data_IF_104738431825
#
_entry.id   IF_104738431825
#
_cell.length_a   1.000
_cell.length_b   1.000
_cell.length_c   1.000
_cell.angle_alpha   90.00
_cell.angle_beta   90.00
_cell.angle_gamma   90.00
#
_symmetry.space_group_name_H-M   'P 1'
#
loop_
_entity.id
_entity.type
_entity.pdbx_description
1 polymer ?
#
# COMPACT_ATOMS: atom_id res chain seq x y z
N UNK A 1 -4.97 -4.88 11.57
CA UNK A 1 -5.69 -5.63 10.99
C UNK A 1 -4.38 -6.77 10.03
N UNK A 2 -3.26 -6.29 9.85
CA UNK A 2 -2.10 -7.34 9.04
C UNK A 2 -1.83 -8.40 10.33
N UNK A 3 -1.23 -7.82 11.49
CA UNK A 3 -1.26 -8.93 12.48
C UNK A 3 -2.23 -10.16 12.86
N UNK A 4 -3.26 -9.78 12.81
CA UNK A 4 -5.06 -10.60 13.03
C UNK A 4 -5.00 -11.48 12.05
N UNK A 5 -4.35 -11.01 10.69
CA UNK A 5 -5.01 -12.17 9.77
C UNK A 5 -3.38 -12.67 9.30
N UNK A 6 -2.06 -12.55 9.78
CA UNK A 6 -0.59 -13.43 10.25
C UNK A 6 -1.32 -14.47 11.47
N UNK A 7 -2.17 -13.81 12.49
CA UNK A 7 -2.38 -14.72 13.10
C UNK A 7 -3.34 -16.00 12.78
N UNK A 8 -3.81 -15.75 11.78
CA UNK A 8 -4.73 -16.75 11.50
C UNK A 8 -3.97 -17.53 9.90
N UNK A 9 -3.02 -17.32 9.61
CA UNK A 9 -1.69 -18.02 8.65
C UNK A 9 -2.34 -17.73 7.33
N UNK A 10 -2.76 -16.27 7.35
CA UNK A 10 -2.90 -15.61 5.74
C UNK A 10 -1.08 -15.14 5.67
N UNK A 11 -0.65 -15.35 4.29
CA UNK A 11 0.60 -14.76 3.89
C UNK A 11 0.06 -13.77 3.17
N UNK A 12 0.63 -12.17 3.52
CA UNK A 12 0.14 -10.66 3.26
C UNK A 12 1.84 -10.19 2.13
N UNK A 13 1.76 -9.97 0.86
CA UNK A 13 2.49 -9.51 0.03
C UNK A 13 1.64 -7.74 0.09
N UNK A 14 2.79 -6.89 -0.86
CA UNK A 14 2.27 -5.78 -1.28
C UNK A 14 3.39 -4.62 -0.15
N UNK A 15 2.58 -3.22 0.08
CA UNK A 15 3.60 -2.37 0.27
C UNK A 15 2.93 -1.22 1.86
N UNK A 16 3.42 -0.87 2.18
CA UNK A 16 3.03 0.27 3.09
C UNK A 16 4.59 1.56 2.91
N UNK A 17 4.17 3.06 2.98
CA UNK A 17 4.15 4.34 2.79
C UNK A 17 4.75 5.04 3.91
N UNK A 18 5.63 4.44 4.93
CA UNK A 18 5.38 5.42 6.38
C UNK A 18 6.29 6.38 6.31
N UNK A 19 5.56 7.68 6.94
CA UNK A 19 6.45 8.83 7.51
C UNK A 19 7.63 8.96 8.13
N UNK A 20 8.71 9.53 7.76
CA UNK A 20 10.28 9.54 8.44
C UNK A 20 10.01 11.08 8.59
N UNK A 21 10.22 10.99 10.12
CA UNK A 21 10.22 12.24 10.75
C UNK A 21 11.70 12.89 11.48
N UNK A 22 12.42 13.86 10.89
CA UNK A 22 13.32 14.08 11.93
C UNK A 22 13.53 15.42 12.82
N UNK A 23 12.97 15.84 13.90
CA UNK A 23 13.32 16.43 15.00
C UNK A 23 11.60 17.27 14.61
N UNK A 24 10.72 15.73 14.74
CA UNK A 24 9.50 16.46 14.40
C UNK A 24 8.80 17.11 13.48
N UNK A 25 9.79 16.96 12.27
CA UNK A 25 9.56 17.85 10.95
C UNK A 25 9.60 16.11 9.95
N UNK A 26 8.52 16.17 9.10
CA UNK A 26 8.57 15.12 8.25
C UNK A 26 9.30 15.91 6.58
N UNK A 27 10.35 14.39 6.74
CA UNK A 27 11.55 14.56 6.11
C UNK A 27 11.83 13.78 4.38
N UNK A 28 10.67 12.84 4.46
CA UNK A 28 10.08 11.73 3.67
C UNK A 28 9.20 11.07 3.79
N UNK A 29 9.06 9.81 2.72
CA UNK A 29 8.68 8.56 2.65
C UNK A 29 9.25 7.12 2.62
N UNK A 30 9.41 6.32 3.43
CA UNK A 30 10.00 5.05 2.71
C UNK A 30 9.03 4.39 1.66
N UNK A 31 9.41 3.16 1.56
CA UNK A 31 8.98 2.38 0.64
C UNK A 31 8.66 0.64 1.76
N UNK A 32 7.87 0.30 2.11
CA UNK A 32 8.78 -0.70 2.73
C UNK A 32 7.95 -2.35 2.50
N UNK A 33 8.53 -3.30 1.85
CA UNK A 33 7.49 -4.49 1.88
C UNK A 33 6.99 -5.12 2.69
N UNK A 34 5.65 -5.51 2.95
CA UNK A 34 5.03 -6.76 3.85
C UNK A 34 5.92 -7.38 4.03
N UNK A 35 6.15 -8.53 2.91
CA UNK A 35 6.66 -9.60 2.77
C UNK A 35 7.91 -10.05 3.87
N UNK A 36 8.85 -9.42 3.08
CA UNK A 36 9.97 -9.21 3.37
C UNK A 36 10.54 -8.59 4.89
N UNK A 37 10.05 -7.14 4.94
CA UNK A 37 10.49 -6.18 5.68
C UNK A 37 11.56 -4.96 5.00
N UNK A 38 11.98 -5.42 3.89
CA UNK A 38 12.68 -4.85 3.08
C UNK A 38 12.13 -3.41 3.10
N UNK A 39 13.13 -2.39 3.23
CA UNK A 39 12.74 -0.88 3.02
C UNK A 39 14.09 -0.13 2.12
N UNK A 40 13.35 0.98 1.14
CA UNK A 40 14.04 2.21 0.77
C UNK A 40 13.43 3.30 1.15
N UNK A 41 14.31 4.48 0.36
CA UNK A 41 13.00 5.35 0.50
C UNK A 41 11.96 6.11 -0.86
N UNK A 42 10.94 6.25 -0.04
CA UNK A 42 10.03 6.71 -1.74
C UNK A 42 10.09 8.06 -1.94
N UNK A 43 10.09 9.03 -0.95
CA UNK A 43 10.74 10.35 -1.16
C UNK A 43 11.08 11.21 -0.20
N UNK A 44 11.73 11.70 -0.61
CA UNK A 44 12.43 12.86 0.27
C UNK A 44 12.47 14.24 0.25
N UNK A 45 12.82 15.00 1.06
CA UNK A 45 13.32 16.53 1.17
C UNK A 45 14.72 17.03 0.52
N UNK A 46 15.12 17.63 0.45
CA UNK A 46 16.68 18.25 -0.43
C UNK A 46 16.73 17.30 -0.89
N UNK A 47 16.56 16.75 -1.71
CA UNK A 47 17.67 15.42 -2.66
C UNK A 47 17.09 16.10 -3.74
N UNK A 48 18.06 15.46 -4.85
CA UNK A 48 18.40 15.59 -6.33
C UNK A 48 17.35 14.70 -7.02
N UNK A 49 16.85 15.34 -8.08
CA UNK A 49 15.70 14.49 -8.43
C UNK A 49 14.44 15.16 -9.55
N UNK A 50 14.10 14.45 -10.79
CA UNK A 50 13.03 14.85 -11.70
C UNK A 50 11.72 14.56 -11.19
N UNK A 51 11.42 13.96 -10.35
CA UNK A 51 9.72 13.65 -10.24
C UNK A 51 9.77 14.45 -8.71
N UNK A 52 9.06 15.17 -8.23
CA UNK A 52 8.67 16.33 -7.74
C UNK A 52 7.27 16.25 -7.25
N UNK A 53 6.67 16.03 -5.60
CA UNK A 53 5.32 15.97 -5.32
C UNK A 53 5.75 17.11 -4.12
N UNK A 54 5.05 18.54 -4.07
CA UNK A 54 5.42 19.41 -3.50
C UNK A 54 7.20 19.72 -3.07
N UNK A 55 7.00 19.61 -1.59
CA UNK A 55 8.43 19.60 -1.47
C UNK A 55 9.54 18.43 -1.51
N UNK A 56 8.62 16.74 -1.89
CA UNK A 56 9.48 16.25 -1.71
C UNK A 56 10.09 15.51 -3.30
N UNK A 57 11.20 15.26 -3.56
CA UNK A 57 12.07 14.34 -4.74
C UNK A 57 11.32 12.91 -4.36
N UNK A 58 10.96 12.49 -5.62
CA UNK A 58 10.66 11.18 -5.75
C UNK A 58 11.71 10.22 -5.98
N UNK A 59 11.95 8.95 -5.23
CA UNK A 59 12.87 8.24 -5.83
C UNK A 59 12.89 6.75 -6.44
N UNK A 60 12.46 7.00 -7.88
CA UNK A 60 12.20 6.12 -8.76
C UNK A 60 12.95 4.94 -8.82
N UNK A 61 14.46 4.83 -8.69
CA UNK A 61 15.35 3.93 -8.85
C UNK A 61 15.01 3.00 -7.10
N UNK A 62 15.04 3.78 -6.42
CA UNK A 62 14.96 2.90 -5.12
C UNK A 62 13.21 2.40 -4.91
N UNK A 63 12.57 3.15 -5.08
CA UNK A 63 11.18 2.38 -5.48
C UNK A 63 10.73 0.98 -6.15
N UNK A 64 11.78 1.24 -7.44
CA UNK A 64 11.95 0.14 -8.77
C UNK A 64 12.22 -1.29 -7.61
N UNK A 65 13.55 -1.07 -7.26
CA UNK A 65 14.47 -2.44 -6.31
C UNK A 65 13.21 -3.12 -5.22
N UNK A 66 12.74 -2.19 -4.60
CA UNK A 66 11.16 -2.46 -4.04
C UNK A 66 10.17 -3.12 -4.03
N UNK A 67 10.09 -2.45 -5.24
CA UNK A 67 8.64 -2.98 -6.32
C UNK A 67 9.08 -4.65 -6.63
N UNK A 68 10.65 -4.54 -6.96
CA UNK A 68 10.65 -6.47 -7.51
C UNK A 68 10.61 -7.25 -6.23
N UNK A 69 11.04 -6.90 -5.67
CA UNK A 69 10.74 -8.14 -3.86
C UNK A 69 9.21 -7.78 -4.30
N UNK A 70 8.31 -7.03 -4.12
CA UNK A 70 6.84 -7.57 -3.65
C UNK A 70 6.52 -7.94 -4.68
N UNK A 71 6.50 -7.66 -5.91
CA UNK A 71 5.99 -8.78 -6.93
C UNK A 71 6.50 -10.00 -7.10
N UNK A 72 8.05 -10.13 -6.63
CA UNK A 72 7.90 -11.84 -6.37
C UNK A 72 7.71 -12.77 -5.57
N UNK A 73 7.10 -11.74 -4.54
CA UNK A 73 6.10 -12.01 -2.88
C UNK A 73 4.98 -12.72 -3.87
N UNK A 74 4.01 -11.76 -4.49
CA UNK A 74 3.06 -11.36 -4.76
C UNK A 74 2.73 -12.84 -4.90
N UNK A 75 3.26 -13.74 -5.61
CA UNK A 75 2.56 -15.05 -6.13
C UNK A 75 2.43 -16.18 -5.00
N UNK A 76 3.04 -15.90 -4.23
CA UNK A 76 3.06 -16.51 -3.01
C UNK A 76 2.23 -16.33 -1.52
N UNK A 77 1.69 -14.99 -1.64
CA UNK A 77 0.78 -14.18 -1.06
C UNK A 77 -0.81 -14.99 -1.11
N UNK A 78 -1.73 -14.81 -0.09
CA UNK A 78 -2.65 -14.90 0.24
C UNK A 78 -3.69 -13.95 -0.31
N UNK A 79 -3.54 -12.79 0.33
CA UNK A 79 -3.85 -11.49 0.05
C UNK A 79 -2.56 -10.19 -0.26
N UNK A 80 -2.96 -9.29 -1.03
CA UNK A 80 -2.16 -8.13 -0.94
C UNK A 80 -2.92 -6.97 -0.51
N UNK A 81 -1.37 -6.62 0.39
CA UNK A 81 -2.13 -5.20 1.26
C UNK A 81 -1.27 -3.98 0.59
N UNK A 82 -1.68 -3.02 0.10
CA UNK A 82 -0.92 -1.61 -0.01
C UNK A 82 -1.35 -0.14 0.77
N UNK A 83 -0.96 -0.11 1.62
CA UNK A 83 -1.12 1.03 2.85
C UNK A 83 -0.66 2.81 2.31
N UNK A 84 -1.67 3.11 1.30
CA UNK A 84 -1.70 4.22 0.82
C UNK A 84 -1.22 4.09 -0.64
N UNK A 85 -2.53 4.23 -1.79
CA UNK A 85 -2.50 3.96 -2.89
C UNK A 85 -2.86 5.87 -3.45
N UNK A 86 -1.73 6.69 -3.31
CA UNK A 86 -1.86 8.04 -3.70
C UNK A 86 -1.28 8.93 -4.54
N UNK A 87 -1.55 10.28 -4.36
CA UNK A 87 0.03 10.78 -5.82
C UNK A 87 0.74 10.57 -5.95
N UNK A 88 1.57 10.53 -4.63
CA UNK A 88 2.97 10.18 -4.80
C UNK A 88 3.31 8.55 -5.05
N UNK A 89 2.52 7.67 -4.79
CA UNK A 89 3.07 6.52 -5.74
C UNK A 89 2.38 6.15 -7.27
N UNK A 90 1.69 7.14 -7.77
CA UNK A 90 1.25 7.04 -8.96
C UNK A 90 1.74 7.87 -9.91
N UNK A 91 2.76 8.79 -9.54
CA UNK A 91 4.19 9.65 -9.70
C UNK A 91 4.69 8.57 -10.57
N UNK A 92 4.92 7.51 -10.30
CA UNK A 92 5.64 6.60 -10.51
C UNK A 92 5.73 5.63 -11.74
N UNK A 93 5.84 5.26 -13.04
CA UNK A 93 5.09 4.69 -13.74
C UNK A 93 5.32 2.77 -13.24
N UNK A 94 5.74 2.36 -13.12
CA UNK A 94 6.22 1.03 -12.46
C UNK A 94 5.71 0.69 -11.48
N UNK A 95 5.55 1.40 -10.11
CA UNK A 95 4.25 1.16 -9.34
C UNK A 95 2.71 2.01 -9.80
N UNK A 96 2.64 2.48 -10.38
CA UNK A 96 1.26 2.54 -11.23
C UNK A 96 0.71 1.29 -11.90
N UNK A 97 1.60 0.66 -12.49
CA UNK A 97 1.49 -0.39 -13.28
C UNK A 97 1.21 -1.49 -12.66
N UNK A 98 2.54 -1.83 -11.62
CA UNK A 98 1.91 -2.56 -10.63
C UNK A 98 0.30 -2.69 -9.55
N UNK A 99 0.29 -1.43 -9.38
CA UNK A 99 -1.09 -1.07 -8.76
C UNK A 99 -2.52 -1.22 -9.64
N UNK A 100 -2.41 -0.79 -10.56
CA UNK A 100 -3.43 -1.26 -11.77
C UNK A 100 -3.55 -2.31 -11.89
N UNK A 101 -2.58 -3.13 -12.29
CA UNK A 101 -2.33 -4.88 -12.47
C UNK A 101 -3.08 -5.33 -11.02
N UNK A 102 -2.90 -5.33 -9.83
CA UNK A 102 -3.63 -5.83 -8.66
C UNK A 102 -4.89 -5.16 -9.08
N UNK A 103 -5.33 -3.92 -9.18
CA UNK A 103 -6.47 -3.16 -8.59
C UNK A 103 -7.47 -4.36 -9.86
N UNK A 104 -6.92 -4.36 -11.19
CA UNK A 104 -7.92 -5.43 -12.26
C UNK A 104 -7.69 -6.66 -12.18
N UNK A 105 -6.79 -7.58 -11.17
CA UNK A 105 -6.99 -8.75 -11.02
C UNK A 105 -8.21 -9.36 -10.14
N UNK A 106 -8.58 -10.37 -9.98
CA UNK A 106 -9.55 -11.34 -9.38
C UNK A 106 -8.59 -12.39 -8.83
N UNK A 107 -7.40 -12.53 -8.74
CA UNK A 107 -6.62 -13.72 -8.32
C UNK A 107 -6.40 -13.91 -6.96
N UNK A 108 -6.32 -12.37 -6.35
CA UNK A 108 -5.94 -12.44 -4.75
C UNK A 108 -7.14 -11.38 -4.30
N UNK A 109 -7.04 -11.43 -2.78
CA UNK A 109 -7.83 -10.22 -2.37
C UNK A 109 -7.11 -8.72 -2.52
N UNK A 110 -7.57 -8.14 -2.82
CA UNK A 110 -6.60 -6.49 -2.62
C UNK A 110 -7.09 -5.56 -1.18
N UNK A 111 -6.42 -5.35 -0.13
CA UNK A 111 -6.96 -4.83 0.77
C UNK A 111 -6.07 -3.59 0.79
N UNK A 112 -6.58 -2.37 0.19
CA UNK A 112 -5.94 -1.16 0.17
C UNK A 112 -6.27 -0.07 0.70
N UNK A 113 -5.95 1.21 1.42
CA UNK A 113 -5.77 2.36 1.89
C UNK A 113 -5.65 3.46 0.68
N UNK A 114 -7.16 4.07 -0.03
CA UNK A 114 -6.35 5.08 -1.32
C UNK A 114 -6.99 6.34 -1.12
N UNK A 115 -6.28 7.45 -1.61
CA UNK A 115 -6.74 8.51 -1.22
C UNK A 115 -7.75 9.06 -1.86
N UNK A 116 -8.92 9.49 -0.90
CA UNK A 116 -10.03 10.29 -1.66
C UNK A 116 -10.18 10.91 -2.83
N UNK A 117 -9.46 11.28 -3.55
CA UNK A 117 -9.43 11.16 -4.87
C UNK A 117 -9.63 10.27 -5.79
N UNK A 118 -9.26 9.50 -5.59
CA UNK A 118 -9.33 8.29 -6.28
C UNK A 118 -10.84 7.23 -5.91
N UNK A 119 -11.29 8.12 -5.19
CA UNK A 119 -12.42 6.79 -5.07
C UNK A 119 -13.82 6.09 -6.32
N UNK A 120 -13.98 7.40 -6.55
CA UNK A 120 -14.42 6.88 -8.16
C UNK A 120 -13.74 6.30 -9.37
N UNK A 121 -12.91 6.22 -9.40
CA UNK A 121 -11.92 5.45 -10.08
C UNK A 121 -11.78 3.90 -10.03
N UNK A 122 -11.89 3.62 -9.00
CA UNK A 122 -12.00 2.23 -8.52
C UNK A 122 -13.15 1.40 -8.61
N UNK A 123 -13.70 0.12 -9.32
CA UNK A 123 -15.00 -0.87 -9.76
C UNK A 123 -14.35 -1.97 -9.11
N UNK A 124 -15.59 -2.56 -8.17
CA UNK A 124 -15.41 -3.84 -7.96
C UNK A 124 -15.11 -4.62 -6.78
N UNK A 125 -15.36 -3.26 -5.66
CA UNK A 125 -14.85 -3.28 -4.36
C UNK A 125 -16.05 -2.53 -3.31
N UNK A 126 -15.83 -3.30 -1.97
CA UNK A 126 -15.95 -2.37 -1.02
C UNK A 126 -15.50 -1.27 -0.46
N UNK A 127 -16.08 -0.11 -0.69
CA UNK A 127 -14.94 0.79 -0.24
C UNK A 127 -15.81 1.53 0.79
N UNK A 128 -14.80 1.12 2.14
CA UNK A 128 -15.21 1.84 3.39
C UNK A 128 -14.46 3.73 3.95
N UNK A 129 -15.39 4.42 4.05
CA UNK A 129 -14.70 6.03 4.17
C UNK A 129 -14.71 5.73 6.29
N UNK A 130 -13.71 6.06 6.76
CA UNK A 130 -12.85 6.18 7.85
C UNK A 130 -13.37 7.90 8.37
N UNK A 131 -14.16 7.73 9.82
CA UNK A 131 -14.49 8.85 10.00
C UNK A 131 -13.85 8.98 11.47
N UNK A 132 -13.83 10.27 12.14
CA UNK A 132 -13.71 10.48 13.81
C UNK A 132 -14.53 8.80 14.31
N UNK A 133 -15.55 9.07 14.13
CA UNK A 133 -16.63 8.53 14.92
C UNK A 133 -16.82 6.70 14.40
N UNK A 134 -16.46 6.06 13.66
CA UNK A 134 -16.00 4.71 13.39
C UNK A 134 -14.62 4.23 13.34
N UNK A 135 -13.23 5.16 13.18
CA UNK A 135 -12.50 5.25 13.16
C UNK A 135 -12.01 3.67 13.80
N UNK A 136 -12.32 3.40 15.27
CA UNK A 136 -11.83 2.45 16.27
C UNK A 136 -12.30 1.62 15.90
N UNK A 137 -13.75 1.25 15.41
CA UNK A 137 -14.60 -0.05 15.16
C UNK A 137 -14.49 -0.70 13.60
N UNK A 138 -14.44 0.29 12.55
CA UNK A 138 -14.29 -0.23 11.44
C UNK A 138 -13.09 -1.04 11.13
N UNK A 139 -12.26 -0.99 11.89
CA UNK A 139 -11.29 -2.36 11.97
C UNK A 139 -11.96 -3.50 11.75
N UNK A 140 -12.84 -3.84 12.86
CA UNK A 140 -13.53 -5.11 12.92
C UNK A 140 -14.75 -5.80 11.74
N UNK A 141 -14.89 -4.80 11.35
CA UNK A 141 -16.16 -4.67 10.03
C UNK A 141 -15.15 -4.93 8.54
N UNK A 142 -14.38 -4.00 8.73
CA UNK A 142 -13.00 -4.80 7.30
C UNK A 142 -12.65 -6.14 7.88
N UNK A 143 -12.07 -6.41 8.90
CA UNK A 143 -11.65 -7.58 9.53
C UNK A 143 -12.42 -8.33 9.04
N UNK A 144 -13.63 -8.71 9.35
CA UNK A 144 -15.23 -9.95 9.52
C UNK A 144 -15.20 -10.04 7.62
N UNK A 145 -15.40 -8.61 7.11
CA UNK A 145 -15.45 -9.05 5.51
C UNK A 145 -14.54 -9.58 4.81
N UNK A 146 -13.37 -9.36 4.97
CA UNK A 146 -12.14 -10.03 4.62
C UNK A 146 -12.41 -11.34 5.16
N UNK A 147 -12.42 -11.78 6.28
CA UNK A 147 -12.64 -13.25 6.85
C UNK A 147 -14.06 -13.96 5.96
N UNK A 148 -15.38 -13.41 6.13
CA UNK A 148 -16.02 -13.95 5.69
C UNK A 148 -15.84 -14.82 4.05
N UNK A 149 -15.37 -13.62 3.19
CA UNK A 149 -15.56 -13.79 2.00
C UNK A 149 -13.77 -14.53 1.48
N UNK A 150 -13.20 -14.65 2.26
CA UNK A 150 -11.62 -15.37 1.92
C UNK A 150 -12.14 -16.99 1.82
N UNK A 151 -12.25 -17.75 0.63
CA UNK A 151 -12.27 -18.41 0.22
C UNK A 151 -10.71 -19.48 0.21
N UNK A 152 -10.20 -20.23 0.79
CA UNK A 152 -8.67 -20.37 0.76
C UNK A 152 -9.17 -22.00 -0.50
N UNK A 153 -8.46 -21.35 -1.48
CA UNK A 153 -8.75 -22.28 -2.72
C UNK A 153 -7.83 -23.40 -2.34
#
# INVERSE_FOLDING_TARGET
MLNELKRRNLKISGFYCPEVKHEGRRIGFKIVDIWSGKFDWLARVDYPGKIKIGKYTVLEDNVNRILADIESSTSNSDIIAIDEIGPMELSIKSMKDFILKVINSDEKPLLAVIHRSLKDSLRGGKVYTITLDNRNTIKYEILNYILINFKKT
#
